data_IF_175772952813
#
_entry.id   IF_175772952813
#
_cell.length_a   1.000
_cell.length_b   1.000
_cell.length_c   1.000
_cell.angle_alpha   90.00
_cell.angle_beta   90.00
_cell.angle_gamma   90.00
#
_symmetry.space_group_name_H-M   'P 1'
#
loop_
_entity.id
_entity.type
_entity.pdbx_description
1 polymer ?
#
# COMPACT_ATOMS: atom_id res chain seq x y z
N UNK A 1 15.09 8.05 -15.32
CA UNK A 1 14.52 8.60 -14.19
C UNK A 1 13.24 9.33 -14.70
N UNK A 2 12.04 10.11 -15.80
CA UNK A 2 11.71 10.66 -15.93
C UNK A 2 10.22 9.75 -16.31
N UNK A 3 10.68 8.44 -16.68
CA UNK A 3 9.40 7.33 -17.17
C UNK A 3 9.24 6.28 -15.88
N UNK A 4 9.79 6.19 -14.74
CA UNK A 4 9.52 6.00 -13.65
C UNK A 4 8.58 6.31 -12.56
N UNK A 5 8.71 7.74 -12.95
CA UNK A 5 7.40 8.89 -12.15
C UNK A 5 6.21 9.19 -13.13
N UNK A 6 6.10 8.43 -14.25
CA UNK A 6 4.85 8.43 -15.32
C UNK A 6 3.80 7.36 -14.56
N UNK A 7 4.06 6.22 -13.59
CA UNK A 7 3.41 5.28 -13.44
C UNK A 7 2.68 6.16 -12.26
N UNK A 8 3.57 6.58 -10.95
CA UNK A 8 2.57 7.50 -9.72
C UNK A 8 2.10 8.25 -10.32
N UNK A 9 2.02 9.33 -11.03
CA UNK A 9 1.59 9.51 -11.71
C UNK A 9 0.13 9.38 -12.13
N UNK A 10 -0.32 8.20 -13.20
CA UNK A 10 -0.98 8.10 -13.96
C UNK A 10 -1.78 7.50 -12.65
N UNK A 11 -0.91 6.51 -11.60
CA UNK A 11 -1.97 6.01 -10.18
C UNK A 11 -2.98 7.16 -9.98
N UNK A 12 -2.34 8.32 -9.46
CA UNK A 12 -3.11 9.70 -9.00
C UNK A 12 -4.30 10.06 -9.77
N UNK A 13 -4.05 10.07 -10.91
CA UNK A 13 -5.15 10.26 -11.86
C UNK A 13 -6.46 9.28 -11.96
N UNK A 14 -6.14 8.27 -11.87
CA UNK A 14 -6.64 7.44 -12.53
C UNK A 14 -7.50 6.50 -11.25
N UNK A 15 -6.86 6.09 -10.03
CA UNK A 15 -7.31 6.21 -8.97
C UNK A 15 -9.07 6.48 -8.49
N UNK A 16 -8.84 7.18 -7.98
CA UNK A 16 -10.35 8.52 -7.43
C UNK A 16 -11.35 7.61 -9.18
N UNK A 17 -10.83 8.06 -9.98
CA UNK A 17 -12.30 7.31 -11.24
C UNK A 17 -12.21 5.76 -11.09
N UNK A 18 -11.08 4.97 -11.01
CA UNK A 18 -11.30 3.56 -10.97
C UNK A 18 -11.69 3.26 -9.52
N UNK A 19 -11.97 3.78 -8.25
CA UNK A 19 -13.00 3.24 -7.16
C UNK A 19 -14.32 3.54 -7.19
N UNK A 20 -14.85 4.85 -7.85
CA UNK A 20 -16.03 5.30 -8.72
C UNK A 20 -16.91 4.32 -9.92
N UNK A 21 -16.00 3.86 -10.47
CA UNK A 21 -16.34 2.83 -11.68
C UNK A 21 -16.04 1.38 -11.02
N UNK A 22 -15.56 0.58 -10.04
CA UNK A 22 -15.48 -0.07 -9.23
C UNK A 22 -16.65 -0.31 -8.57
N UNK A 23 -17.40 0.36 -7.43
CA UNK A 23 -18.73 0.47 -6.72
C UNK A 23 -19.80 0.29 -8.38
N UNK A 24 -19.60 1.11 -9.09
CA UNK A 24 -20.78 1.09 -10.03
C UNK A 24 -20.60 -0.15 -10.92
N UNK A 25 -19.73 -0.54 -11.46
CA UNK A 25 -19.97 -1.75 -12.37
C UNK A 25 -19.63 -3.04 -11.96
N UNK A 26 -19.53 -3.28 -10.69
CA UNK A 26 -18.48 -4.34 -10.20
C UNK A 26 -17.63 -4.63 -9.72
N UNK A 27 -16.85 -5.32 -8.98
CA UNK A 27 -15.63 -5.14 -8.49
C UNK A 27 -15.11 -5.87 -9.05
N UNK A 28 -15.35 -7.49 -9.18
CA UNK A 28 -14.79 -8.48 -10.14
C UNK A 28 -14.50 -8.17 -11.49
N UNK A 29 -15.65 -7.24 -11.93
CA UNK A 29 -15.23 -6.68 -13.66
C UNK A 29 -13.92 -5.98 -13.57
N UNK A 30 -14.18 -4.78 -12.90
CA UNK A 30 -12.80 -4.02 -12.90
C UNK A 30 -11.91 -4.45 -12.19
N UNK A 31 -11.64 -6.09 -11.23
CA UNK A 31 -10.40 -6.30 -10.97
C UNK A 31 -10.04 -7.31 -12.50
N UNK A 32 -10.79 -7.93 -13.11
CA UNK A 32 -10.47 -8.80 -14.41
C UNK A 32 -9.97 -7.43 -15.13
N UNK A 33 -10.41 -6.04 -15.65
CA UNK A 33 -10.06 -5.32 -16.42
C UNK A 33 -8.64 -4.97 -16.15
N UNK A 34 -8.31 -4.88 -14.88
CA UNK A 34 -7.20 -4.19 -14.62
C UNK A 34 -5.92 -5.12 -14.91
N UNK A 35 -6.29 -6.60 -14.19
CA UNK A 35 -5.44 -7.88 -14.80
C UNK A 35 -5.33 -8.25 -16.18
N UNK A 36 -6.07 -7.90 -16.76
CA UNK A 36 -5.93 -8.06 -18.17
C UNK A 36 -5.06 -7.11 -19.03
N UNK A 37 -5.65 -5.28 -18.55
CA UNK A 37 -4.47 -4.49 -19.49
C UNK A 37 -3.10 -4.55 -18.57
N UNK A 38 -2.97 -4.78 -17.21
CA UNK A 38 -1.73 -4.75 -16.96
C UNK A 38 -0.97 -6.32 -17.52
N UNK A 39 -1.56 -7.18 -18.00
CA UNK A 39 -1.24 -8.71 -18.52
C UNK A 39 -0.77 -8.30 -19.74
N UNK A 40 -1.52 -7.05 -20.69
CA UNK A 40 -1.16 -7.30 -21.93
C UNK A 40 -0.03 -5.92 -22.13
N UNK A 41 -0.10 -4.82 -21.33
CA UNK A 41 1.07 -3.79 -21.25
C UNK A 41 2.23 -4.37 -20.80
N UNK A 42 2.28 -5.53 -19.97
CA UNK A 42 3.86 -6.03 -19.61
C UNK A 42 4.00 -7.01 -20.65
N UNK A 43 3.23 -8.17 -20.93
CA UNK A 43 3.87 -8.75 -22.61
C UNK A 43 4.02 -8.12 -23.23
N UNK A 44 3.50 -6.96 -24.00
CA UNK A 44 4.00 -6.47 -24.98
C UNK A 44 5.41 -5.14 -24.68
N UNK A 45 5.84 -5.39 -23.45
CA UNK A 45 7.20 -4.85 -23.52
C UNK A 45 8.19 -5.54 -24.16
N UNK A 46 8.11 -6.48 -24.60
CA UNK A 46 8.97 -7.61 -25.75
C UNK A 46 8.89 -6.94 -26.84
N UNK A 47 7.94 -6.32 -26.97
CA UNK A 47 8.10 -5.81 -28.98
C UNK A 47 8.43 -4.18 -28.27
N UNK A 48 8.28 -3.51 -27.51
CA UNK A 48 8.58 -1.81 -27.18
C UNK A 48 10.40 -1.78 -27.40
N UNK A 49 10.09 -1.05 -29.02
CA UNK A 49 11.49 -1.02 -29.60
C UNK A 49 11.74 0.53 -29.40
N UNK A 50 11.00 1.23 -28.56
CA UNK A 50 11.17 2.70 -28.55
C UNK A 50 10.76 3.11 -27.02
N UNK A 51 11.65 4.33 -26.64
CA UNK A 51 11.04 5.23 -25.11
C UNK A 51 10.02 5.88 -25.16
N UNK A 52 9.34 5.60 -26.47
CA UNK A 52 8.16 6.34 -26.20
C UNK A 52 7.02 4.97 -26.13
N UNK A 53 6.94 4.04 -26.84
CA UNK A 53 6.36 2.81 -26.63
C UNK A 53 6.45 2.16 -25.35
N UNK A 54 7.62 2.01 -24.71
CA UNK A 54 7.93 1.95 -23.57
C UNK A 54 7.26 2.52 -22.10
N UNK A 55 7.14 3.88 -22.43
CA UNK A 55 6.76 4.37 -21.89
C UNK A 55 5.32 4.72 -21.95
N UNK A 56 4.40 4.70 -23.16
CA UNK A 56 3.06 4.08 -22.63
C UNK A 56 2.53 2.64 -22.24
N UNK A 57 3.08 1.62 -22.38
CA UNK A 57 2.93 0.98 -22.15
C UNK A 57 2.71 0.82 -20.18
N UNK A 58 3.84 1.67 -19.72
CA UNK A 58 4.15 1.79 -18.80
C UNK A 58 2.94 2.60 -17.82
N UNK A 59 2.29 3.62 -18.71
CA UNK A 59 0.98 4.27 -18.25
C UNK A 59 -0.41 3.15 -18.26
N UNK A 60 -0.49 2.35 -19.36
CA UNK A 60 -1.56 1.37 -18.97
C UNK A 60 -1.13 0.23 -18.36
N UNK A 61 -0.03 -0.15 -18.00
CA UNK A 61 0.26 -0.80 -16.84
C UNK A 61 -0.44 -0.19 -15.50
N UNK A 62 -0.17 1.27 -15.23
CA UNK A 62 -0.48 2.45 -13.87
C UNK A 62 -2.10 2.14 -14.03
N UNK A 63 -2.52 2.55 -15.13
CA UNK A 63 -4.17 2.32 -15.35
C UNK A 63 -4.83 0.98 -14.99
N UNK A 64 -4.09 -0.16 -15.37
CA UNK A 64 -4.54 -1.61 -14.40
C UNK A 64 -4.75 -1.86 -13.46
N UNK A 65 -3.18 -1.08 -12.80
CA UNK A 65 -2.88 -1.37 -11.82
C UNK A 65 -4.31 -0.61 -10.62
N UNK A 66 -4.19 0.86 -11.03
CA UNK A 66 -5.22 1.64 -9.75
C UNK A 66 -6.43 1.33 -10.83
N UNK A 67 -7.08 0.44 -11.20
CA UNK A 67 -8.30 -0.22 -11.45
C UNK A 67 -8.32 -1.73 -10.51
N UNK A 68 -7.25 -2.47 -10.34
CA UNK A 68 -7.21 -3.37 -9.42
C UNK A 68 -7.15 -3.59 -8.05
N UNK A 69 -6.09 -2.59 -8.05
CA UNK A 69 -5.84 -2.42 -6.21
C UNK A 69 -7.37 -2.08 -5.34
N UNK A 70 -7.91 -0.96 -5.67
CA UNK A 70 -9.29 -0.69 -4.99
C UNK A 70 -10.04 -1.29 -5.36
N UNK A 71 -10.50 -2.11 -6.25
CA UNK A 71 -11.53 -3.20 -6.35
C UNK A 71 -11.00 -4.45 -5.63
N UNK A 72 -9.70 -5.02 -5.36
CA UNK A 72 -9.35 -5.81 -4.69
C UNK A 72 -10.08 -5.79 -3.44
N UNK A 73 -9.50 -4.66 -2.71
CA UNK A 73 -9.42 -4.13 -1.14
C UNK A 73 -10.49 -4.29 -0.94
N UNK A 74 -11.58 -3.61 -1.90
CA UNK A 74 -12.90 -3.64 -1.66
C UNK A 74 -14.09 -5.02 -1.77
N UNK A 75 -13.32 -5.73 -2.23
CA UNK A 75 -13.99 -7.53 -2.81
C UNK A 75 -13.35 -8.07 -1.40
N UNK A 76 -11.89 -7.70 -0.38
CA UNK A 76 -11.57 -8.75 0.82
C UNK A 76 -12.94 -8.00 1.46
N UNK A 77 -12.77 -6.77 1.32
CA UNK A 77 -13.98 -6.30 2.71
C UNK A 77 -14.82 -6.53 2.41
N UNK A 78 -15.49 -6.84 1.14
CA UNK A 78 -17.31 -7.25 1.09
C UNK A 78 -17.32 -9.23 1.39
N UNK A 79 -16.36 -9.70 1.29
CA UNK A 79 -16.06 -11.21 1.24
C UNK A 79 -15.85 -11.77 2.72
N UNK A 80 -14.61 -10.63 3.49
CA UNK A 80 -14.57 -10.95 5.05
C UNK A 80 -15.14 -10.45 6.08
N UNK A 81 -15.47 -11.09 6.90
CA UNK A 81 -16.36 -10.74 8.50
C UNK A 81 -15.28 -9.27 9.13
N UNK A 82 -15.61 -8.72 9.92
CA UNK A 82 -14.66 -7.16 10.02
C UNK A 82 -13.55 -7.65 10.55
N UNK A 83 -13.73 -8.42 11.87
CA UNK A 83 -12.93 -8.78 12.33
C UNK A 83 -11.76 -9.66 11.56
N UNK A 84 -11.81 -10.24 10.68
CA UNK A 84 -11.00 -10.84 10.17
C UNK A 84 -9.93 -10.46 9.24
N UNK A 85 -10.89 -9.13 8.93
CA UNK A 85 -9.99 -7.89 7.61
C UNK A 85 -8.44 -8.29 7.84
N UNK A 86 -8.07 -7.91 9.03
CA UNK A 86 -6.65 -7.39 9.42
C UNK A 86 -5.55 -8.81 9.01
N UNK A 87 -6.04 -9.57 9.64
CA UNK A 87 -5.99 -10.84 9.53
C UNK A 87 -5.81 -11.21 7.59
N UNK A 88 -6.06 -11.16 6.90
CA UNK A 88 -6.81 -11.61 5.93
C UNK A 88 -5.78 -10.63 4.95
N UNK A 89 -5.72 -8.80 5.10
CA UNK A 89 -4.52 -7.81 4.78
C UNK A 89 -3.16 -7.97 5.07
N UNK A 90 -3.11 -8.53 6.14
CA UNK A 90 -1.89 -9.26 6.22
C UNK A 90 -1.75 -10.59 5.73
N UNK A 91 -2.20 -11.42 5.24
CA UNK A 91 -2.33 -12.71 4.48
C UNK A 91 -1.66 -12.16 2.94
N UNK A 92 -2.45 -10.88 2.77
CA UNK A 92 -1.88 -10.45 1.34
C UNK A 92 -0.43 -10.16 1.41
N UNK A 93 -0.30 -9.22 2.25
CA UNK A 93 1.16 -8.62 2.36
C UNK A 93 2.15 -9.98 2.47
N UNK A 94 2.01 -11.07 3.29
CA UNK A 94 2.83 -12.05 3.56
C UNK A 94 2.81 -12.52 1.82
N UNK A 95 1.62 -12.86 1.23
CA UNK A 95 2.38 -13.32 0.00
C UNK A 95 3.02 -12.60 -0.94
N UNK A 96 2.80 -10.87 -0.90
CA UNK A 96 3.24 -10.37 -1.32
C UNK A 96 5.31 -10.12 -1.14
N UNK A 97 5.12 -10.44 0.01
CA UNK A 97 6.93 -10.43 0.50
C UNK A 97 7.58 -11.78 0.15
N UNK A 98 6.61 -13.17 0.41
CA UNK A 98 7.25 -14.36 -0.66
C UNK A 98 7.64 -14.26 -1.88
N UNK A 99 6.40 -13.29 -2.52
CA UNK A 99 6.84 -12.80 -3.99
C UNK A 99 8.55 -12.35 -4.14
N UNK A 100 8.73 -11.11 -3.52
CA UNK A 100 9.99 -10.55 -3.24
C UNK A 100 10.96 -10.95 -2.91
N UNK A 101 10.64 -12.06 -2.38
CA UNK A 101 11.93 -13.09 -2.52
C UNK A 101 12.50 -13.98 -3.55
N UNK A 102 11.01 -14.43 -4.21
CA UNK A 102 10.96 -15.50 -4.69
C UNK A 102 11.20 -14.70 -6.67
N UNK A 103 10.62 -13.40 -6.74
CA UNK A 103 11.14 -13.03 -8.00
C UNK A 103 12.40 -12.95 -8.23
N UNK A 104 13.45 -12.19 -7.61
CA UNK A 104 14.94 -11.90 -7.96
C UNK A 104 15.07 -12.80 -8.26
N UNK A 105 14.89 -14.24 -7.39
CA UNK A 105 15.74 -15.20 -7.75
C UNK A 105 15.67 -16.21 -9.36
N UNK A 106 13.86 -16.04 -10.14
CA UNK A 106 13.50 -16.41 -10.78
C UNK A 106 13.90 -15.19 -11.96
N UNK A 107 14.30 -14.12 -11.61
CA UNK A 107 14.17 -12.95 -12.61
C UNK A 107 16.47 -13.19 -13.08
N UNK A 108 17.07 -13.40 -11.89
CA UNK A 108 18.24 -13.68 -12.32
C UNK A 108 18.55 -15.25 -13.24
N UNK A 109 17.79 -15.83 -12.90
CA UNK A 109 18.04 -17.22 -13.76
C UNK A 109 17.96 -16.42 -15.40
N UNK A 110 17.01 -15.77 -15.82
CA UNK A 110 16.29 -15.18 -17.08
C UNK A 110 17.24 -13.86 -17.66
N UNK A 111 17.68 -13.04 -16.42
CA UNK A 111 18.25 -11.43 -16.92
C UNK A 111 19.14 -11.71 -17.92
N UNK A 112 20.54 -12.64 -17.95
CA UNK A 112 21.63 -12.91 -18.38
C UNK A 112 21.46 -13.14 -20.03
N UNK A 113 20.48 -14.10 -19.87
CA UNK A 113 20.43 -14.90 -21.67
C UNK A 113 18.62 -14.92 -21.98
N UNK A 114 17.95 -14.82 -21.41
CA UNK A 114 16.50 -13.94 -22.20
C UNK A 114 15.79 -13.36 -21.40
N UNK A 115 15.96 -11.98 -21.05
CA UNK A 115 15.90 -10.54 -20.37
C UNK A 115 14.05 -10.84 -20.97
N UNK A 116 13.49 -10.98 -21.82
CA UNK A 116 12.52 -11.04 -22.48
C UNK A 116 11.26 -12.38 -21.84
N UNK A 117 11.58 -13.06 -21.71
CA UNK A 117 11.22 -13.92 -20.70
C UNK A 117 10.30 -13.85 -19.60
N UNK A 118 11.21 -12.77 -18.63
CA UNK A 118 10.04 -12.46 -17.73
C UNK A 118 9.29 -11.24 -17.73
N UNK A 119 9.22 -11.17 -19.02
CA UNK A 119 8.05 -10.20 -19.29
C UNK A 119 6.64 -11.38 -19.39
N UNK A 120 7.12 -11.96 -20.22
CA UNK A 120 6.40 -12.91 -20.75
C UNK A 120 5.49 -13.94 -19.76
N UNK A 121 6.78 -14.38 -18.75
CA UNK A 121 6.14 -15.02 -17.68
C UNK A 121 5.61 -13.93 -16.15
N UNK A 122 5.64 -12.83 -16.14
CA UNK A 122 4.56 -12.04 -15.65
C UNK A 122 3.58 -11.90 -16.24
N UNK A 123 3.31 -11.75 -17.70
CA UNK A 123 1.56 -11.24 -18.39
C UNK A 123 1.31 -12.31 -18.24
N UNK A 124 1.79 -14.03 -18.37
CA UNK A 124 1.04 -15.40 -18.61
C UNK A 124 0.79 -14.97 -17.16
N UNK A 125 1.35 -15.09 -15.96
CA UNK A 125 1.10 -15.30 -14.43
C UNK A 125 -0.57 -14.26 -14.40
N UNK A 126 -0.35 -12.84 -15.07
CA UNK A 126 -1.67 -11.97 -14.42
C UNK A 126 -2.82 -12.65 -14.99
N UNK A 127 -2.49 -12.87 -16.75
CA UNK A 127 -3.74 -13.61 -17.05
C UNK A 127 -4.43 -15.33 -16.36
N UNK A 128 -3.53 -15.88 -16.07
CA UNK A 128 -3.73 -17.54 -15.04
C UNK A 128 -4.47 -16.64 -13.87
N UNK A 129 -3.67 -15.26 -13.18
CA UNK A 129 -4.48 -15.07 -12.33
C UNK A 129 -6.14 -14.57 -12.77
N UNK A 130 -6.23 -13.59 -13.49
CA UNK A 130 -7.45 -13.28 -13.94
C UNK A 130 -8.56 -14.50 -14.60
N UNK A 131 -7.54 -15.26 -15.16
CA UNK A 131 -9.04 -16.72 -15.05
C UNK A 131 -9.34 -17.23 -13.77
N UNK A 132 -8.35 -17.19 -12.49
CA UNK A 132 -8.97 -17.66 -11.17
C UNK A 132 -9.28 -16.50 -11.00
N UNK A 133 -9.60 -15.24 -10.64
CA UNK A 133 -10.41 -14.58 -10.60
C UNK A 133 -11.83 -14.81 -11.44
N UNK A 134 -12.16 -14.82 -12.03
CA UNK A 134 -12.89 -14.99 -13.00
C UNK A 134 -13.78 -16.19 -12.70
N UNK A 135 -13.09 -17.51 -12.77
CA UNK A 135 -14.07 -18.59 -12.22
C UNK A 135 -14.05 -18.92 -10.47
N UNK A 136 -13.26 -18.27 -9.84
CA UNK A 136 -13.45 -18.66 -8.88
C UNK A 136 -14.43 -17.32 -7.68
N UNK A 137 -14.32 -16.51 -8.19
CA UNK A 137 -14.30 -15.19 -7.17
C UNK A 137 -16.02 -15.08 -7.27
N UNK A 138 -16.79 -14.43 -6.22
CA UNK A 138 -18.22 -13.55 -7.06
C UNK A 138 -17.78 -12.54 -6.95
N UNK A 139 -19.05 -11.96 -7.94
CA UNK A 139 -19.32 -10.47 -8.30
C UNK A 139 -20.50 -10.29 -6.38
N UNK A 140 -19.69 -8.99 -5.52
CA UNK A 140 -20.01 -8.58 -4.26
C UNK A 140 -20.89 -7.21 -4.50
N UNK A 141 -21.17 -6.87 -5.39
CA UNK A 141 -22.02 -5.54 -5.78
C UNK A 141 -22.93 -5.82 -6.06
N UNK A 142 -24.31 -6.17 -5.16
CA UNK A 142 -25.14 -6.28 -6.28
C UNK A 142 -25.53 -5.68 -7.27
N UNK A 143 -26.38 -6.69 -8.41
CA UNK A 143 -26.95 -5.99 -9.80
C UNK A 143 -27.53 -4.77 -9.32
N UNK A 144 -27.65 -3.94 -10.00
CA UNK A 144 -28.37 -2.17 -9.55
C UNK A 144 -29.61 -2.84 -9.77
N UNK A 145 -30.57 -3.22 -8.75
CA UNK A 145 -31.76 -3.65 -8.57
C UNK A 145 -32.26 -2.53 -8.49
N UNK A 146 -33.23 -1.85 -9.49
CA UNK A 146 -34.93 -1.19 -9.68
C UNK A 146 -35.22 -0.87 -8.36
N UNK A 147 -34.69 -2.21 -7.59
CA UNK A 147 -35.88 -1.91 -6.21
C UNK A 147 -35.13 -0.65 -5.69
N UNK A 148 -36.01 0.20 -5.42
CA UNK A 148 -36.58 1.03 -4.41
C UNK A 148 -36.20 0.63 -3.08
N UNK A 149 -35.27 0.09 -2.97
CA UNK A 149 -35.14 -0.28 -1.03
C UNK A 149 -34.52 0.97 -0.52
N UNK A 150 -35.41 1.98 0.21
CA UNK A 150 -35.02 2.67 1.49
C UNK A 150 -34.07 2.81 1.86
N UNK A 151 -33.07 3.20 1.12
CA UNK A 151 -31.40 3.88 1.26
C UNK A 151 -31.73 5.04 2.69
N UNK A 152 -31.55 4.20 3.86
CA UNK A 152 -31.48 5.17 5.03
C UNK A 152 -30.39 6.21 4.40
N UNK A 153 -31.13 7.41 3.80
CA UNK A 153 -30.42 8.54 3.15
C UNK A 153 -29.48 8.84 4.23
N UNK A 154 -28.18 8.29 4.22
CA UNK A 154 -27.37 9.10 5.71
C UNK A 154 -27.58 10.46 5.61
N UNK A 155 -27.40 10.97 6.59
CA UNK A 155 -28.21 12.43 6.66
C UNK A 155 -27.21 13.32 5.71
N UNK A 156 -27.27 14.24 5.28
CA UNK A 156 -26.20 14.47 4.60
C UNK A 156 -24.63 15.26 5.69
N UNK A 157 -24.93 15.45 7.02
CA UNK A 157 -24.06 15.61 7.91
C UNK A 157 -23.47 14.13 8.00
N UNK A 158 -23.88 13.37 8.02
CA UNK A 158 -23.02 11.68 7.90
C UNK A 158 -22.39 11.16 7.07
N UNK A 159 -22.74 12.01 5.87
CA UNK A 159 -22.21 12.08 4.41
C UNK A 159 -21.03 12.67 4.87
N UNK A 160 -21.31 14.07 5.04
CA UNK A 160 -19.51 14.78 4.99
C UNK A 160 -18.72 14.52 6.08
N UNK A 161 -19.08 13.62 6.81
CA UNK A 161 -18.29 12.84 8.05
C UNK A 161 -17.15 12.29 7.66
N UNK A 162 -18.43 11.07 6.52
CA UNK A 162 -17.74 9.70 6.15
C UNK A 162 -16.27 10.06 5.60
N UNK A 163 -16.34 11.21 4.54
CA UNK A 163 -15.40 11.94 3.50
C UNK A 163 -14.18 12.50 4.29
N UNK A 164 -15.24 13.69 4.91
CA UNK A 164 -13.75 14.30 6.26
C UNK A 164 -13.12 12.65 7.17
N UNK A 165 -13.33 12.29 7.02
CA UNK A 165 -12.80 10.85 8.27
C UNK A 165 -11.88 10.19 7.09
N UNK A 166 -12.64 9.76 5.73
CA UNK A 166 -11.25 9.02 4.81
C UNK A 166 -9.79 10.12 4.72
N UNK A 167 -10.21 11.14 3.98
CA UNK A 167 -9.51 12.34 3.75
C UNK A 167 -8.35 12.51 4.66
N UNK A 168 -8.48 12.76 5.81
CA UNK A 168 -8.25 12.89 7.67
C UNK A 168 -7.56 11.72 7.90
N UNK A 169 -7.65 11.01 7.38
CA UNK A 169 -7.03 9.49 7.18
C UNK A 169 -6.08 9.40 6.23
N UNK A 170 -6.17 9.40 5.21
CA UNK A 170 -4.97 9.61 4.07
C UNK A 170 -4.00 10.57 3.92
N UNK A 171 -4.21 11.72 4.82
CA UNK A 171 -3.47 12.99 4.44
C UNK A 171 -2.47 12.40 5.91
N UNK A 172 -2.85 11.64 7.33
CA UNK A 172 -2.47 11.79 8.51
C UNK A 172 -1.90 10.51 8.41
N UNK A 173 -1.28 9.70 7.04
CA UNK A 173 -1.17 8.42 6.94
C UNK A 173 0.67 8.74 6.33
N UNK A 174 0.21 9.98 5.58
CA UNK A 174 1.65 10.01 4.66
C UNK A 174 2.74 10.51 5.49
N UNK A 175 2.74 10.57 6.96
CA UNK A 175 4.24 10.15 7.68
C UNK A 175 5.14 8.79 6.73
N UNK A 176 4.26 7.70 6.99
CA UNK A 176 4.28 6.70 6.88
C UNK A 176 5.07 6.21 5.46
N UNK A 177 4.34 6.54 4.60
CA UNK A 177 4.14 6.39 3.23
C UNK A 177 5.54 7.58 2.66
N UNK A 178 5.60 8.43 3.00
CA UNK A 178 6.85 9.37 2.77
C UNK A 178 7.95 8.74 3.47
N UNK A 179 8.32 7.93 4.98
CA UNK A 179 9.41 7.39 4.87
C UNK A 179 9.59 5.85 4.12
N UNK A 180 8.86 5.52 3.83
CA UNK A 180 9.25 4.39 3.02
C UNK A 180 9.66 4.68 1.49
N UNK A 181 8.92 5.92 0.51
CA UNK A 181 9.39 6.55 -0.25
C UNK A 181 11.37 6.77 -0.06
N UNK A 182 11.84 6.93 1.18
CA UNK A 182 12.89 7.25 1.37
C UNK A 182 13.89 5.95 1.24
N UNK A 183 12.96 5.42 1.85
CA UNK A 183 13.86 4.03 2.29
C UNK A 183 13.98 3.21 0.68
N UNK A 184 13.06 3.39 -0.13
CA UNK A 184 12.96 2.80 -1.13
C UNK A 184 13.79 3.23 -2.47
N UNK A 185 14.01 4.68 -2.10
CA UNK A 185 14.98 5.48 -2.91
C UNK A 185 16.31 6.52 -2.60
N UNK A 186 16.69 7.08 -1.73
CA UNK A 186 17.22 7.76 -1.58
C UNK A 186 18.28 7.32 -0.14
N UNK A 187 17.65 5.97 0.95
CA UNK A 187 18.81 5.63 1.28
C UNK A 187 19.44 4.54 0.32
N UNK A 188 19.03 3.76 -1.24
CA UNK A 188 20.08 3.61 -1.64
C UNK A 188 21.60 4.28 -1.80
N UNK A 189 21.72 5.37 -1.85
CA UNK A 189 22.27 6.78 -2.32
C UNK A 189 23.08 7.25 -1.32
N UNK A 190 22.73 6.69 -0.11
CA UNK A 190 23.29 7.08 1.52
C UNK A 190 24.04 5.62 1.66
N UNK A 191 23.25 4.82 1.81
CA UNK A 191 23.91 3.41 1.99
C UNK A 191 24.95 2.96 1.15
N UNK A 192 25.66 3.88 0.08
CA UNK A 192 26.56 3.67 -1.11
C UNK A 192 27.86 4.42 -0.29
N UNK A 193 27.57 5.45 0.49
CA UNK A 193 28.64 5.99 0.95
C UNK A 193 29.45 5.68 2.67
N UNK A 194 28.43 4.56 3.32
CA UNK A 194 28.10 3.84 4.00
C UNK A 194 28.70 2.35 4.49
N UNK A 195 28.84 1.84 3.32
CA UNK A 195 28.82 0.49 3.25
C UNK A 195 29.55 -0.12 2.06
N UNK A 196 30.98 -0.56 1.75
CA UNK A 196 31.85 -1.01 1.05
C UNK A 196 31.26 -2.44 -0.22
N UNK A 197 29.58 -2.91 0.39
CA UNK A 197 29.48 -3.45 -1.07
C UNK A 197 27.56 -3.17 -0.83
N UNK A 198 27.86 -2.33 -1.56
CA UNK A 198 26.21 -1.98 -1.46
C UNK A 198 24.56 -2.75 -2.15
N UNK A 199 25.19 -3.83 -3.10
CA UNK A 199 24.53 -4.94 -3.89
C UNK A 199 24.14 -5.81 -2.54
N UNK A 200 25.37 -6.26 -1.80
CA UNK A 200 25.20 -7.42 -0.65
C UNK A 200 24.27 -6.52 0.18
N UNK A 201 24.24 -5.52 0.62
CA UNK A 201 23.60 -4.52 1.81
C UNK A 201 21.51 -4.37 1.24
N UNK A 202 21.79 -3.78 -0.18
CA UNK A 202 20.54 -3.80 -0.73
C UNK A 202 19.74 -5.58 -0.93
N UNK A 203 20.59 -6.30 -0.90
CA UNK A 203 20.17 -7.84 -1.06
C UNK A 203 19.73 -8.03 0.34
N UNK A 204 20.59 -7.83 1.11
CA UNK A 204 20.24 -8.34 2.40
C UNK A 204 18.72 -7.26 2.96
N UNK A 205 19.11 -6.11 2.93
CA UNK A 205 17.81 -5.53 3.02
C UNK A 205 16.52 -6.04 3.25
N UNK A 206 15.93 -6.53 1.31
CA UNK A 206 15.42 -6.85 0.43
C UNK A 206 14.65 -7.98 1.29
N UNK A 207 15.54 -9.10 1.61
CA UNK A 207 15.41 -10.45 1.67
C UNK A 207 15.29 -10.33 3.12
N UNK A 208 15.86 -10.14 4.18
CA UNK A 208 15.61 -9.91 5.60
C UNK A 208 14.53 -9.25 5.86
N UNK A 209 13.91 -8.53 5.61
CA UNK A 209 12.69 -7.10 5.65
C UNK A 209 11.39 -8.49 5.08
N UNK A 210 11.92 -9.21 4.08
CA UNK A 210 10.89 -10.09 3.42
C UNK A 210 10.48 -11.50 4.57
N UNK A 211 11.89 -12.00 5.32
CA UNK A 211 11.75 -12.62 5.84
C UNK A 211 10.92 -12.58 7.17
N UNK A 212 11.66 -11.64 7.86
CA UNK A 212 10.93 -11.14 9.16
C UNK A 212 8.98 -10.83 8.91
N UNK A 213 8.77 -10.10 7.67
CA UNK A 213 7.16 -10.14 7.26
C UNK A 213 6.20 -11.47 7.19
N UNK A 214 7.58 -12.42 6.55
CA UNK A 214 6.59 -13.39 6.78
C UNK A 214 6.60 -14.33 8.00
N UNK A 215 7.64 -13.95 8.84
CA UNK A 215 7.83 -14.97 9.90
C UNK A 215 6.87 -13.93 10.69
N UNK A 216 6.44 -12.40 11.27
CA UNK A 216 6.12 -12.19 12.37
C UNK A 216 4.65 -11.62 11.71
N UNK A 217 4.50 -11.14 10.84
CA UNK A 217 3.34 -10.26 10.17
C UNK A 217 1.81 -11.13 11.07
N UNK A 218 1.49 -11.98 10.81
CA UNK A 218 -0.06 -12.57 10.99
C UNK A 218 0.50 -12.72 12.34
N UNK A 219 1.31 -12.95 13.32
CA UNK A 219 1.37 -13.09 14.88
C UNK A 219 1.31 -11.81 15.40
N UNK A 220 1.79 -10.86 15.02
CA UNK A 220 2.04 -9.21 15.18
C UNK A 220 0.39 -8.53 15.01
N UNK A 221 -0.19 -8.73 13.91
CA UNK A 221 -1.25 -8.40 13.38
C UNK A 221 -2.89 -9.19 14.38
N UNK A 222 -2.45 -10.40 14.97
CA UNK A 222 -3.62 -10.80 15.92
C UNK A 222 -3.21 -10.52 17.56
N UNK A 223 -1.66 -10.50 17.18
CA UNK A 223 -1.39 -10.17 19.26
C UNK A 223 -1.97 -8.28 18.85
N UNK A 224 -2.01 -7.72 18.21
CA UNK A 224 -2.34 -6.10 17.91
C UNK A 224 -3.76 -6.30 18.16
N UNK A 225 -4.76 -7.10 18.02
CA UNK A 225 -6.04 -6.91 17.89
C UNK A 225 -6.84 -6.60 19.06
N UNK A 226 -6.00 -6.95 20.49
CA UNK A 226 -6.68 -6.51 21.95
C UNK A 226 -6.50 -5.08 22.20
N UNK A 227 -5.52 -4.56 21.16
CA UNK A 227 -5.61 -2.52 21.65
C UNK A 227 -6.42 -2.13 20.71
N UNK A 228 -6.60 -0.85 21.18
CA UNK A 228 -7.45 0.42 20.50
C UNK A 228 -6.92 0.82 19.59
N UNK A 229 -7.18 1.26 18.42
CA UNK A 229 -6.79 2.22 16.91
C UNK A 229 -5.67 2.65 17.51
N UNK A 230 -6.25 3.35 18.24
CA UNK A 230 -5.20 4.51 18.46
C UNK A 230 -3.49 4.34 18.79
N UNK A 231 -3.69 3.21 20.08
CA UNK A 231 -2.48 2.41 20.37
C UNK A 231 -2.00 2.03 19.32
N UNK A 232 -2.99 1.13 18.79
CA UNK A 232 -2.37 0.24 17.25
C UNK A 232 -1.05 1.48 17.19
N UNK A 233 -1.61 2.78 16.36
CA UNK A 233 -1.11 3.98 15.45
C UNK A 233 0.26 4.39 16.69
N UNK A 234 0.24 4.63 17.44
CA UNK A 234 0.87 4.98 18.48
C UNK A 234 2.17 4.16 18.52
N UNK A 235 2.09 2.51 18.96
CA UNK A 235 3.28 1.71 19.06
C UNK A 235 3.87 1.37 17.89
N UNK A 236 2.98 1.36 16.43
CA UNK A 236 3.24 1.33 14.94
C UNK A 236 4.09 2.53 14.89
N UNK A 237 3.85 3.94 14.94
CA UNK A 237 4.40 5.23 14.46
C UNK A 237 5.79 4.93 15.48
N UNK A 238 6.00 4.36 17.09
CA UNK A 238 7.63 4.68 17.88
C UNK A 238 7.95 3.68 16.79
N UNK A 239 7.52 2.26 16.54
CA UNK A 239 8.90 1.61 15.71
C UNK A 239 9.30 1.96 14.31
N UNK A 240 8.56 2.54 13.63
CA UNK A 240 8.86 3.57 12.64
C UNK A 240 9.36 4.50 12.88
N UNK A 241 9.38 5.05 14.03
CA UNK A 241 10.57 6.52 14.28
C UNK A 241 12.33 5.74 14.55
N UNK A 242 12.04 5.01 15.50
CA UNK A 242 12.86 3.87 15.68
C UNK A 242 13.96 3.07 14.44
N UNK A 243 13.22 2.67 13.66
CA UNK A 243 13.97 2.97 12.14
C UNK A 243 14.31 3.40 11.65
N UNK A 244 13.58 5.05 11.56
CA UNK A 244 14.09 5.71 10.69
C UNK A 244 15.31 6.28 11.54
N UNK A 245 15.51 6.50 12.99
CA UNK A 245 16.53 6.65 13.52
C UNK A 245 17.92 5.60 13.26
N UNK A 246 17.20 4.45 13.16
CA UNK A 246 17.91 3.55 13.03
C UNK A 246 18.78 3.17 11.69
N UNK A 247 17.96 3.79 10.43
CA UNK A 247 18.88 4.42 9.08
C UNK A 247 19.49 5.02 8.84
N UNK A 248 19.74 6.01 10.38
CA UNK A 248 20.36 7.16 9.82
C UNK A 248 21.75 7.00 10.67
N UNK A 249 21.98 6.09 11.22
CA UNK A 249 23.22 5.38 12.54
C UNK A 249 23.35 3.82 12.28
N UNK A 250 22.95 2.74 11.09
CA UNK A 250 23.49 1.76 10.80
C UNK A 250 24.56 1.99 10.03
N UNK A 251 25.74 1.23 10.56
CA UNK A 251 27.21 0.96 10.15
C UNK A 251 27.59 -0.37 9.56
N UNK A 252 26.83 -1.27 10.51
CA UNK A 252 26.88 -2.83 10.27
C UNK A 252 25.81 -3.55 9.95
N UNK A 253 25.56 -4.33 10.07
CA UNK A 253 24.52 -5.28 9.36
C UNK A 253 23.72 -5.91 10.35
N UNK A 254 24.44 -5.84 11.78
CA UNK A 254 23.52 -6.28 12.75
C UNK A 254 22.86 -4.81 13.47
N UNK A 255 22.91 -4.31 13.61
CA UNK A 255 22.56 -2.65 13.68
C UNK A 255 21.38 -2.54 12.03
N UNK A 256 21.77 -2.63 11.16
CA UNK A 256 20.56 -2.68 9.71
C UNK A 256 19.54 -3.65 9.71
N UNK A 257 19.76 -4.84 10.60
CA UNK A 257 18.64 -6.16 11.18
C UNK A 257 17.71 -5.43 12.06
N UNK A 258 18.33 -5.03 13.23
CA UNK A 258 17.52 -4.37 14.86
C UNK A 258 16.45 -3.21 14.09
N UNK A 259 17.03 -2.35 13.03
CA UNK A 259 16.25 -1.26 12.39
C UNK A 259 15.18 -1.45 11.49
N UNK A 260 16.06 -2.98 10.67
CA UNK A 260 14.47 -3.53 9.84
C UNK A 260 13.51 -4.74 10.12
N UNK A 261 13.99 -4.67 11.74
CA UNK A 261 12.89 -5.59 12.84
C UNK A 261 11.53 -4.51 13.46
N UNK A 262 12.43 -3.42 13.85
CA UNK A 262 11.32 -2.50 14.10
C UNK A 262 10.65 -1.75 12.78
N UNK A 263 11.03 -1.84 11.91
CA UNK A 263 10.30 -1.33 10.54
C UNK A 263 9.07 -2.14 10.14
N UNK A 264 9.44 -3.65 10.05
CA UNK A 264 8.63 -4.75 9.86
C UNK A 264 7.29 -5.11 11.30
N UNK A 265 8.06 -4.57 12.47
CA UNK A 265 6.95 -4.81 13.33
C UNK A 265 6.18 -3.72 13.49
N UNK A 266 6.50 -2.18 13.16
CA UNK A 266 5.31 -1.03 12.70
C UNK A 266 4.65 -1.11 11.77
N UNK A 267 5.12 -1.73 10.60
CA UNK A 267 4.42 -2.16 9.41
C UNK A 267 3.40 -3.62 9.70
N UNK A 268 3.26 -4.15 9.91
CA UNK A 268 2.78 -5.41 10.38
C UNK A 268 1.76 -4.89 11.27
N UNK A 269 1.77 -4.12 12.35
CA UNK A 269 0.60 -3.65 13.31
C UNK A 269 -0.25 -2.67 12.61
N UNK A 270 0.17 -1.43 12.34
CA UNK A 270 -0.64 -0.56 11.60
C UNK A 270 -1.21 -0.55 9.95
N UNK A 271 -0.36 -1.32 8.79
CA UNK A 271 -1.04 -1.15 7.93
C UNK A 271 -2.50 -1.84 7.80
N UNK A 272 -2.11 -3.33 8.13
CA UNK A 272 -3.37 -3.62 8.47
C UNK A 272 -4.69 -3.74 8.73
N UNK A 273 -4.50 -3.05 10.47
CA UNK A 273 -5.21 -2.35 10.65
C UNK A 273 -6.10 -1.33 10.31
N UNK A 274 -5.39 -0.54 9.64
CA UNK A 274 -5.72 1.36 8.78
C UNK A 274 -6.18 0.54 7.80
N UNK A 275 -5.93 -0.33 7.08
CA UNK A 275 -6.98 -1.08 5.86
C UNK A 275 -8.39 -1.28 6.52
N UNK A 276 -8.36 -1.64 8.09
CA UNK A 276 -9.45 -2.66 8.25
C UNK A 276 -10.22 -1.56 8.65
N UNK A 277 -9.83 -0.64 9.42
CA UNK A 277 -10.61 0.70 9.94
C UNK A 277 -11.09 1.88 7.93
N UNK A 278 -10.82 1.74 7.21
CA UNK A 278 -10.99 1.96 6.07
C UNK A 278 -12.22 1.56 5.67
N UNK A 279 -12.15 -0.07 5.73
CA UNK A 279 -13.45 -0.88 5.30
C UNK A 279 -14.65 -0.44 6.31
N UNK A 280 -14.20 -0.16 7.63
CA UNK A 280 -15.44 0.37 8.52
C UNK A 280 -15.76 1.44 8.47
N UNK A 281 -15.32 2.50 7.71
CA UNK A 281 -15.82 3.85 7.50
C UNK A 281 -16.43 4.07 6.38
N UNK A 282 -16.08 3.39 5.61
CA UNK A 282 -16.61 2.96 4.10
C UNK A 282 -18.18 2.49 4.19
N UNK A 283 -19.21 3.24 3.26
CA UNK A 283 -20.20 2.80 3.12
C UNK A 283 -20.10 1.52 2.34
N UNK A 284 -20.95 0.59 2.14
CA UNK A 284 -21.09 -0.63 1.64
C UNK A 284 -20.85 -0.78 -0.27
N UNK A 285 -21.72 0.36 -0.32
CA UNK A 285 -21.96 0.68 -2.16
C UNK A 285 -20.61 1.88 -2.67
N UNK A 286 -19.76 2.23 -1.36
CA UNK A 286 -18.84 3.19 -1.54
C UNK A 286 -17.24 2.90 -1.24
N UNK A 287 -17.16 1.57 -1.11
CA UNK A 287 -15.86 0.45 -0.59
C UNK A 287 -14.35 1.34 -1.31
N UNK A 288 -14.81 0.63 -2.74
CA UNK A 288 -13.74 0.94 -4.06
C UNK A 288 -13.19 2.40 -3.77
N UNK A 289 -14.54 3.26 -4.19
CA UNK A 289 -14.15 4.90 -3.64
C UNK A 289 -13.32 5.16 -2.51
N UNK A 290 -13.88 4.75 -1.56
CA UNK A 290 -12.94 5.41 0.19
C UNK A 290 -11.16 4.75 -0.13
N UNK A 291 -10.95 3.13 -0.57
CA UNK A 291 -10.02 2.67 -0.72
C UNK A 291 -8.68 2.97 -1.72
N UNK A 292 -9.52 3.94 -3.11
CA UNK A 292 -8.72 4.35 -3.36
C UNK A 292 -8.44 6.04 -3.24
N UNK A 293 -9.20 6.78 -2.03
CA UNK A 293 -8.73 7.87 -1.92
C UNK A 293 -7.61 7.85 -0.36
N UNK A 294 -7.95 6.49 -0.19
CA UNK A 294 -7.10 6.31 0.80
C UNK A 294 -5.53 6.01 0.03
N UNK A 295 -5.85 4.98 -0.69
CA UNK A 295 -4.19 4.36 -1.26
C UNK A 295 -3.77 6.31 -2.24
N UNK A 296 -3.80 7.35 -2.30
CA UNK A 296 -3.42 8.46 -2.71
C UNK A 296 -2.20 8.74 -1.71
N UNK A 297 -2.12 8.35 -0.48
CA UNK A 297 -1.06 8.93 0.42
C UNK A 297 0.26 8.24 -0.27
N UNK A 298 0.11 6.93 -1.02
CA UNK A 298 1.39 5.84 -1.24
C UNK A 298 1.59 6.69 -2.92
N UNK A 299 1.10 6.70 -3.73
CA UNK A 299 1.06 7.43 -4.74
C UNK A 299 2.23 9.05 -4.73
N UNK A 300 1.57 9.87 -3.81
CA UNK A 300 2.18 11.48 -3.39
C UNK A 300 3.37 10.60 -2.92
N UNK A 301 3.83 10.64 -2.33
CA UNK A 301 4.61 10.28 -1.61
C UNK A 301 5.65 9.27 -2.46
N UNK A 302 5.36 8.16 -3.31
CA UNK A 302 6.02 8.02 -4.48
C UNK A 302 6.68 8.68 -5.29
N UNK A 303 5.65 10.22 -5.54
CA UNK A 303 5.81 10.75 -6.66
C UNK A 303 7.08 11.85 -6.23
N UNK A 304 6.31 12.73 -4.89
CA UNK A 304 7.12 13.46 -4.57
C UNK A 304 8.62 13.55 -3.45
N UNK A 305 8.33 12.16 -2.74
CA UNK A 305 9.58 11.96 -1.62
C UNK A 305 10.90 11.55 -2.46
N UNK A 306 10.83 10.89 -3.60
CA UNK A 306 12.66 10.96 -3.98
C UNK A 306 13.32 12.31 -4.23
N UNK A 307 12.22 13.09 -4.60
CA UNK A 307 12.71 14.22 -5.51
C UNK A 307 12.94 15.19 -4.12
N UNK A 308 12.00 15.21 -2.91
CA UNK A 308 12.34 16.12 -1.40
C UNK A 308 13.50 15.29 -1.07
N UNK A 309 13.19 13.80 -0.95
CA UNK A 309 14.62 13.22 0.09
C UNK A 309 16.06 13.25 -0.64
N UNK A 310 15.76 13.36 -2.22
CA UNK A 310 17.24 14.20 -3.12
C UNK A 310 17.43 15.30 -2.98
N UNK A 311 16.71 16.26 -2.84
CA UNK A 311 17.03 17.75 -2.36
C UNK A 311 18.20 17.66 -0.71
N UNK A 312 17.12 17.27 0.23
CA UNK A 312 17.70 17.41 1.74
C UNK A 312 18.97 16.23 1.17
N UNK A 313 19.38 15.68 0.77
CA UNK A 313 20.78 14.13 0.68
C UNK A 313 21.58 15.31 0.06
N UNK A 314 21.24 15.85 -0.86
CA UNK A 314 22.38 16.75 -1.78
C UNK A 314 22.84 18.09 -1.33
N UNK A 315 21.99 18.61 -0.19
CA UNK A 315 22.09 20.17 0.61
C UNK A 315 22.77 19.47 2.29
N UNK A 316 22.29 18.35 2.98
CA UNK A 316 22.92 18.62 4.37
C UNK A 316 23.30 17.35 4.34
N UNK A 317 22.53 16.12 4.75
CA UNK A 317 23.63 14.65 4.40
C UNK A 317 22.09 13.69 4.29
N UNK A 318 22.72 12.21 4.46
CA UNK A 318 21.49 11.24 4.49
C UNK A 318 21.23 11.17 5.86
N UNK A 319 21.73 11.02 7.10
CA UNK A 319 21.51 11.07 8.30
C UNK A 319 20.60 12.40 8.69
N UNK A 320 20.46 13.27 8.33
CA UNK A 320 19.29 14.41 8.53
C UNK A 320 18.07 14.28 7.88
N UNK A 321 18.26 13.90 6.57
CA UNK A 321 17.02 13.20 6.26
C UNK A 321 16.40 12.08 6.76
N UNK A 322 16.76 11.06 7.56
CA UNK A 322 16.43 10.45 8.19
C UNK A 322 15.78 10.63 9.91
N UNK A 323 16.37 11.86 10.07
CA UNK A 323 15.92 12.65 11.92
C UNK A 323 14.61 13.19 10.83
N UNK A 324 14.57 13.90 9.76
CA UNK A 324 13.71 14.37 9.57
C UNK A 324 12.39 13.47 9.20
N UNK A 325 12.45 12.64 9.16
CA UNK A 325 11.92 11.40 9.02
C UNK A 325 11.22 10.95 10.29
N UNK A 326 12.05 10.54 11.12
CA UNK A 326 11.56 10.32 12.49
C UNK A 326 10.71 11.48 12.77
N UNK A 327 11.09 12.62 12.97
CA UNK A 327 10.47 13.64 13.44
C UNK A 327 9.08 13.50 12.98
N UNK A 328 8.68 13.49 11.62
CA UNK A 328 7.58 13.65 10.70
C UNK A 328 6.58 12.37 11.37
N UNK A 329 7.28 11.13 11.47
CA UNK A 329 6.74 10.09 12.07
C UNK A 329 6.25 10.34 13.33
N UNK A 330 7.03 10.92 13.94
CA UNK A 330 6.66 11.29 15.50
C UNK A 330 5.50 12.04 15.67
N UNK A 331 5.59 13.34 15.16
CA UNK A 331 4.67 14.49 15.18
C UNK A 331 3.02 13.83 14.36
N UNK A 332 3.24 12.33 13.29
CA UNK A 332 2.29 12.40 12.50
C UNK A 332 1.81 11.04 13.43
N UNK A 333 2.35 10.22 13.86
CA UNK A 333 1.70 9.31 15.26
C UNK A 333 0.84 9.79 15.79
N UNK A 334 1.34 10.81 16.72
CA UNK A 334 0.01 11.66 17.52
C UNK A 334 -0.70 11.76 17.07
N UNK A 335 -0.71 12.92 16.17
CA UNK A 335 -2.10 13.83 15.17
C UNK A 335 -3.03 12.27 14.91
N UNK A 336 -2.45 11.49 13.68
CA UNK A 336 -3.37 10.28 13.42
C UNK A 336 -3.70 9.93 14.80
N UNK A 337 -3.43 9.18 15.58
CA UNK A 337 -4.09 8.85 17.28
C UNK A 337 -5.20 9.32 17.47
N UNK A 338 -5.05 11.00 17.79
CA UNK A 338 -5.82 11.79 18.28
C UNK A 338 -7.15 11.99 17.47
N UNK A 339 -6.89 12.27 16.18
CA UNK A 339 -8.06 11.43 15.07
C UNK A 339 -8.79 11.07 14.66
N UNK A 340 -7.69 9.79 14.75
CA UNK A 340 -8.59 8.36 14.82
C UNK A 340 -9.79 8.48 16.12
N UNK A 341 -9.29 8.73 17.47
CA UNK A 341 -9.95 8.40 18.55
C UNK A 341 -11.00 9.56 18.75
N UNK A 342 -10.77 10.53 17.77
CA UNK A 342 -11.86 11.74 18.03
C UNK A 342 -13.36 11.23 16.69
N UNK A 343 -12.54 9.89 15.72
CA UNK A 343 -13.77 8.89 14.81
C UNK A 343 -14.46 8.28 15.51
N UNK A 344 -13.77 7.54 16.45
CA UNK A 344 -14.11 6.50 17.10
C UNK A 344 -14.98 7.32 18.47
N UNK A 345 -14.64 8.37 19.08
CA UNK A 345 -15.56 9.24 20.19
C UNK A 345 -16.78 9.33 19.20
N UNK A 346 -16.90 10.07 18.16
CA UNK A 346 -18.16 10.48 17.28
C UNK A 346 -19.08 9.23 16.88
N UNK A 347 -18.55 8.34 16.11
CA UNK A 347 -19.28 6.87 16.06
C UNK A 347 -20.14 6.50 16.94
N UNK A 348 -19.39 6.10 18.47
CA UNK A 348 -19.91 5.94 19.71
C UNK A 348 -21.41 6.47 20.01
N UNK A 349 -21.09 8.07 19.66
CA UNK A 349 -22.70 8.90 20.29
C UNK A 349 -23.46 8.43 18.97
N UNK A 350 -22.86 8.78 17.94
CA UNK A 350 -23.91 8.69 16.43
C UNK A 350 -24.72 7.38 16.49
N UNK A 351 -24.08 5.82 16.77
CA UNK A 351 -24.91 4.69 17.51
C UNK A 351 -24.64 4.26 18.53
N UNK A 352 -25.82 4.59 19.56
CA UNK A 352 -25.28 4.83 21.08
C UNK A 352 -25.73 2.94 20.84
N UNK A 353 -24.83 1.71 21.17
CA UNK A 353 -25.27 0.64 20.87
C UNK A 353 -26.93 0.09 21.57
N UNK A 354 -27.46 -0.65 21.15
CA UNK A 354 -28.46 -1.11 22.04
C UNK A 354 -28.16 -2.29 22.40
N UNK A 355 -27.06 -2.24 23.73
CA UNK A 355 -27.10 -3.23 24.48
C UNK A 355 -27.68 -3.43 25.82
N UNK A 356 -28.84 -3.48 25.42
CA UNK A 356 -29.94 -4.58 26.80
C UNK A 356 -30.11 -5.80 26.21
#
# INVERSE_FOLDING_TARGET
MLIFGLQPLSDILFTLIAGGITDKYGRKKIMLLGLLLQGVAIGSFVFAQSVFIFALLYVINGIGRSLYIPAQRAQIADLTKQEQQAEIFALLQTMGAIGSVVGPLIGASFYNTHPEYLFIVQSVTLTIYAVVVWTQLPETVPPISKSKQTVEASSPKQFAFKHYAIFGLMVSTLPISFFYAQTETNYRIFAEHVFPNLVFILAFISTCKAILEIILQIFLVKWSERFSMAKIILISYACYTIAAVGFSYSTTILSLFFTLLFLVIGESIALNHLLRFVSEIAPHDKRGLYFSIYGIHWDISRTCGPIIGAVILSKLNGSILFYICASFLLVGGIVQALFVQSLERKKIVNHPTHNL
#
